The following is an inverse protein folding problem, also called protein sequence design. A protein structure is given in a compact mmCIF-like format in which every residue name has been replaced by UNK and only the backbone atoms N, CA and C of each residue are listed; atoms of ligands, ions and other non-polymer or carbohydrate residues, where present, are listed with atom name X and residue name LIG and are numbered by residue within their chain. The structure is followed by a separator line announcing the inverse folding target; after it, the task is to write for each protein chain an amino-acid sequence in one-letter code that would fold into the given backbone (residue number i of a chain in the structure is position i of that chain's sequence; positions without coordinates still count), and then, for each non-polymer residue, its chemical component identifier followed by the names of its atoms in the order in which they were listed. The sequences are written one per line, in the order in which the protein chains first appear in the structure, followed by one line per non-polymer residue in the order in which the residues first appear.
data_IF_844240270195
#
_entry.id   IF_844240270195
#
_cell.length_a   1.000
_cell.length_b   1.000
_cell.length_c   1.000
_cell.angle_alpha   90.00
_cell.angle_beta   90.00
_cell.angle_gamma   90.00
#
_symmetry.space_group_name_H-M   'P 1'
#
loop_
_entity.id
_entity.type
_entity.pdbx_description
1 polymer ?
#
# COMPACT_ATOMS: atom_id res chain seq x y z
N UNK A 1 58.11 -8.16 -56.34
CA UNK A 1 58.07 -9.08 -55.35
C UNK A 1 57.17 -8.98 -54.12
N UNK A 2 57.13 -9.60 -53.60
CA UNK A 2 57.41 -10.63 -52.33
C UNK A 2 56.76 -9.94 -51.13
N UNK A 3 55.89 -10.16 -50.45
CA UNK A 3 55.28 -11.79 -49.86
C UNK A 3 54.21 -11.46 -48.77
N UNK A 4 53.06 -11.61 -48.93
CA UNK A 4 52.74 -13.09 -47.73
C UNK A 4 52.63 -12.81 -46.62
N UNK A 5 51.67 -13.26 -46.36
CA UNK A 5 51.18 -13.74 -44.61
C UNK A 5 51.26 -12.52 -43.72
N UNK A 6 50.08 -12.45 -43.05
CA UNK A 6 49.43 -13.76 -42.32
C UNK A 6 48.04 -13.81 -42.29
N UNK A 7 47.08 -14.51 -42.04
CA UNK A 7 46.06 -14.67 -41.65
C UNK A 7 45.99 -15.33 -40.03
N UNK A 8 45.88 -13.93 -39.67
CA UNK A 8 45.57 -14.49 -38.08
C UNK A 8 43.75 -14.24 -37.85
N UNK A 9 43.42 -15.99 -37.52
CA UNK A 9 41.65 -16.04 -37.33
C UNK A 9 41.69 -15.69 -36.21
N UNK A 10 41.37 -14.75 -36.04
CA UNK A 10 40.84 -14.18 -34.43
C UNK A 10 38.99 -14.93 -34.51
N UNK A 11 38.65 -16.00 -34.04
CA UNK A 11 37.76 -16.52 -33.76
C UNK A 11 36.95 -15.76 -33.21
N UNK A 12 36.12 -14.69 -32.91
CA UNK A 12 35.52 -13.45 -31.97
C UNK A 12 34.91 -15.18 -31.38
N UNK A 13 34.23 -15.68 -30.33
CA UNK A 13 33.48 -16.15 -29.46
C UNK A 13 32.44 -14.84 -29.14
N UNK A 14 31.82 -15.04 -29.89
CA UNK A 14 30.38 -14.73 -29.33
C UNK A 14 29.56 -15.56 -28.09
N UNK A 15 30.15 -14.56 -27.05
CA UNK A 15 29.44 -14.81 -25.74
C UNK A 15 28.12 -13.77 -25.71
N UNK A 16 27.10 -14.17 -26.17
CA UNK A 16 25.82 -13.48 -26.10
C UNK A 16 26.00 -13.41 -24.29
N UNK A 17 25.99 -11.88 -24.59
CA UNK A 17 25.57 -11.19 -22.73
C UNK A 17 23.79 -11.55 -23.07
N UNK A 18 23.31 -12.53 -22.47
CA UNK A 18 22.04 -12.58 -22.30
C UNK A 18 22.08 -11.59 -21.17
N UNK A 19 22.18 -10.40 -21.51
CA UNK A 19 21.29 -9.29 -20.42
C UNK A 19 20.08 -9.91 -19.95
N UNK A 20 19.94 -10.47 -18.77
CA UNK A 20 18.56 -10.77 -18.33
C UNK A 20 18.40 -9.67 -17.81
N UNK A 21 17.78 -8.07 -18.54
CA UNK A 21 16.60 -7.38 -17.49
C UNK A 21 15.98 -7.87 -16.76
N UNK A 22 17.04 -8.08 -15.78
CA UNK A 22 15.76 -8.73 -14.11
C UNK A 22 15.48 -7.23 -13.98
N UNK A 23 14.51 -6.75 -14.31
CA UNK A 23 14.08 -5.45 -13.43
C UNK A 23 14.49 -5.61 -12.27
N UNK A 24 15.29 -5.01 -11.38
CA UNK A 24 15.47 -5.21 -10.10
C UNK A 24 14.31 -4.02 -9.38
N UNK A 25 12.83 -4.88 -8.97
CA UNK A 25 12.45 -4.23 -8.09
C UNK A 25 12.91 -4.22 -6.97
N UNK A 26 13.82 -2.69 -6.71
CA UNK A 26 14.10 -2.22 -6.26
C UNK A 26 13.43 -2.17 -4.70
N UNK A 27 13.77 -2.81 -3.79
CA UNK A 27 13.32 -3.74 -2.17
C UNK A 27 12.92 -2.63 -1.93
N UNK A 28 11.18 -1.58 -1.83
CA UNK A 28 11.04 -0.99 -1.15
C UNK A 28 12.29 -1.10 0.41
N UNK A 29 12.63 0.19 0.96
CA UNK A 29 13.07 0.02 2.64
C UNK A 29 11.88 -0.02 2.99
N UNK A 30 12.26 -1.42 4.28
CA UNK A 30 11.34 -1.92 5.23
C UNK A 30 10.40 -0.65 5.97
N UNK A 31 9.03 -0.29 5.44
CA UNK A 31 8.44 0.89 5.78
C UNK A 31 8.08 0.14 7.24
N UNK A 32 8.64 1.17 7.90
CA UNK A 32 7.52 1.02 9.52
C UNK A 32 6.19 1.45 9.50
N UNK A 33 4.97 0.88 9.00
CA UNK A 33 3.69 0.93 9.29
C UNK A 33 3.40 1.88 10.43
N UNK A 34 3.56 1.30 11.68
CA UNK A 34 3.82 1.98 12.90
C UNK A 34 4.19 3.36 13.05
N UNK A 35 5.57 3.55 12.81
CA UNK A 35 5.93 5.23 12.52
C UNK A 35 5.69 5.48 11.50
N UNK A 36 4.90 5.17 10.93
CA UNK A 36 4.37 5.99 9.90
C UNK A 36 3.24 6.82 9.75
N UNK A 37 2.26 5.95 10.85
CA UNK A 37 0.91 6.31 11.11
C UNK A 37 1.22 7.30 12.48
N UNK A 38 2.22 6.80 13.09
CA UNK A 38 2.49 7.96 14.47
C UNK A 38 2.93 9.06 14.26
N UNK A 39 3.65 9.48 12.70
CA UNK A 39 3.93 10.78 12.02
C UNK A 39 2.77 11.35 11.75
N UNK A 40 1.71 10.60 11.21
CA UNK A 40 0.63 11.35 10.69
C UNK A 40 0.01 11.94 11.80
N UNK A 41 -0.47 11.12 12.75
CA UNK A 41 -1.42 10.96 13.68
C UNK A 41 -0.71 12.71 14.78
N UNK A 42 0.29 12.57 14.21
CA UNK A 42 1.51 13.87 15.55
C UNK A 42 1.11 15.08 14.86
N UNK A 43 0.95 14.68 12.87
CA UNK A 43 1.24 15.83 11.97
C UNK A 43 -0.11 16.60 12.44
N UNK A 44 -1.10 15.86 12.12
CA UNK A 44 -2.76 16.21 12.41
C UNK A 44 -3.47 16.04 13.86
N UNK A 45 -2.47 15.79 15.00
CA UNK A 45 -3.34 15.92 16.06
C UNK A 45 -4.54 15.20 16.38
N UNK A 46 -3.86 13.90 15.88
CA UNK A 46 -5.55 12.95 15.71
C UNK A 46 -5.59 12.48 17.25
N UNK A 47 -4.37 12.67 18.22
CA UNK A 47 -4.13 12.00 19.83
C UNK A 47 -5.34 10.87 19.99
N UNK A 48 -5.90 10.78 21.10
CA UNK A 48 -6.92 9.61 21.53
C UNK A 48 -8.04 9.78 20.42
N UNK A 49 -8.58 10.34 19.72
CA UNK A 49 -9.58 10.49 18.61
C UNK A 49 -9.60 9.18 17.83
N UNK A 50 -8.58 8.55 17.81
CA UNK A 50 -8.97 7.45 17.13
C UNK A 50 -8.47 5.77 17.94
N UNK A 51 -9.37 4.93 17.62
CA UNK A 51 -9.06 3.87 18.30
C UNK A 51 -8.07 2.78 17.48
N UNK A 52 -7.37 1.64 18.01
CA UNK A 52 -7.30 0.58 17.30
C UNK A 52 -8.13 -0.46 17.40
N UNK A 53 -8.21 -0.95 16.20
CA UNK A 53 -9.19 -2.00 15.89
C UNK A 53 -8.90 -3.73 16.24
N UNK A 54 -9.43 -4.36 17.29
CA UNK A 54 -8.99 -4.85 17.60
C UNK A 54 -9.95 -6.35 16.66
N UNK A 55 -9.23 -7.73 16.96
CA UNK A 55 -9.13 -9.06 15.91
C UNK A 55 -10.70 -9.24 15.50
N UNK A 56 -11.76 -8.48 16.80
CA UNK A 56 -13.23 -8.93 16.42
C UNK A 56 -13.93 -7.41 15.34
N UNK A 57 -13.75 -6.44 16.51
CA UNK A 57 -13.60 -5.00 15.12
C UNK A 57 -13.30 -5.16 13.64
N UNK A 58 -11.74 -5.68 13.51
CA UNK A 58 -11.56 -5.78 12.70
C UNK A 58 -12.02 -6.95 11.94
N UNK A 59 -12.65 -7.85 12.03
CA UNK A 59 -13.44 -9.05 11.15
C UNK A 59 -15.04 -8.31 10.72
N UNK A 60 -14.95 -7.43 11.98
CA UNK A 60 -16.71 -7.01 11.55
C UNK A 60 -16.36 -5.77 10.64
N UNK A 61 -15.48 -5.37 10.69
CA UNK A 61 -15.16 -4.00 9.15
C UNK A 61 -14.54 -4.55 7.65
N UNK A 62 -14.09 -5.23 8.31
CA UNK A 62 -13.10 -6.04 7.38
C UNK A 62 -12.94 -7.53 7.04
N UNK A 63 -13.99 -8.44 6.62
CA UNK A 63 -14.08 -9.60 7.17
C UNK A 63 -13.23 -10.71 6.66
N UNK A 64 -12.12 -10.95 7.28
CA UNK A 64 -11.08 -11.89 6.75
C UNK A 64 -9.73 -10.90 5.95
N UNK A 65 -9.89 -10.30 6.29
CA UNK A 65 -8.48 -9.31 6.63
C UNK A 65 -7.73 -9.82 7.31
N UNK A 66 -7.98 -10.34 8.67
CA UNK A 66 -7.06 -10.92 9.81
C UNK A 66 -6.64 -12.28 9.63
N UNK A 67 -7.15 -12.48 8.27
CA UNK A 67 -6.73 -14.11 7.68
C UNK A 67 -5.55 -13.85 6.46
N UNK A 68 -5.10 -12.41 6.37
CA UNK A 68 -4.45 -12.12 5.22
C UNK A 68 -2.99 -12.59 5.80
N UNK A 69 -2.10 -13.22 5.74
CA UNK A 69 -0.63 -13.74 6.28
C UNK A 69 0.19 -12.18 6.02
N UNK A 70 0.79 -11.42 7.06
CA UNK A 70 1.12 -9.96 6.77
C UNK A 70 2.48 -9.64 8.32
N UNK A 71 3.27 -9.05 7.83
CA UNK A 71 4.21 -8.57 8.31
C UNK A 71 3.74 -7.43 9.56
N UNK A 72 3.19 -6.56 8.92
CA UNK A 72 2.87 -5.73 9.12
C UNK A 72 0.67 -5.39 9.15
N UNK A 73 0.32 -4.87 10.26
CA UNK A 73 -1.06 -4.79 10.08
C UNK A 73 -1.66 -3.93 11.02
N UNK A 74 -1.94 -2.99 10.65
CA UNK A 74 -2.56 -1.71 11.21
C UNK A 74 -3.52 -1.06 11.20
N UNK A 75 -4.73 -1.25 11.93
CA UNK A 75 -6.20 -0.35 11.41
C UNK A 75 -6.74 0.04 12.94
N UNK A 76 -6.71 1.65 12.50
CA UNK A 76 -7.89 2.84 12.91
C UNK A 76 -8.84 3.27 12.49
N UNK A 77 -9.83 3.10 13.60
CA UNK A 77 -10.83 4.25 13.27
C UNK A 77 -11.61 5.21 14.31
N UNK A 78 -12.18 6.02 14.20
CA UNK A 78 -12.64 7.16 14.82
C UNK A 78 -13.54 6.53 15.95
N UNK A 79 -13.10 7.03 17.28
CA UNK A 79 -13.92 7.06 18.36
C UNK A 79 -15.31 7.14 18.21
N UNK A 80 -15.49 8.66 17.45
CA UNK A 80 -16.83 9.06 17.39
C UNK A 80 -16.91 8.73 15.69
N UNK A 81 -18.05 8.07 15.38
CA UNK A 81 -19.17 7.59 14.06
C UNK A 81 -19.14 8.78 13.31
N UNK A 82 -19.20 10.20 13.47
CA UNK A 82 -19.44 10.97 12.69
C UNK A 82 -18.35 11.91 11.62
N UNK A 83 -16.87 11.25 11.97
CA UNK A 83 -15.93 11.26 11.79
C UNK A 83 -15.54 10.10 10.39
N UNK A 84 -15.60 10.89 9.04
CA UNK A 84 -14.48 9.80 8.09
C UNK A 84 -13.10 9.92 8.34
N UNK A 85 -12.32 9.17 9.33
CA UNK A 85 -11.29 8.77 9.84
C UNK A 85 -10.92 7.32 9.96
N UNK A 86 -10.49 6.72 8.84
CA UNK A 86 -10.62 4.95 8.85
C UNK A 86 -9.53 4.84 7.81
N UNK A 87 -8.27 4.32 8.67
CA UNK A 87 -6.66 3.88 8.25
C UNK A 87 -6.37 2.58 8.48
N UNK A 88 -6.33 1.54 7.23
CA UNK A 88 -5.48 0.64 7.03
C UNK A 88 -4.29 0.70 6.67
N UNK A 89 -3.22 0.23 7.27
CA UNK A 89 -1.77 -0.13 7.00
C UNK A 89 -1.15 -1.75 7.01
N UNK A 90 -1.03 -2.03 6.01
CA UNK A 90 -0.83 -3.29 5.30
C UNK A 90 0.69 -3.90 5.24
N UNK A 91 1.28 -4.89 5.45
CA UNK A 91 2.99 -5.34 5.01
C UNK A 91 2.26 -6.66 4.77
N UNK A 92 1.96 -7.22 3.16
CA UNK A 92 1.64 -8.65 3.77
C UNK A 92 3.05 -9.62 3.09
N UNK A 93 2.76 -10.51 2.86
CA UNK A 93 3.67 -11.35 2.83
C UNK A 93 4.44 -11.80 1.48
N UNK A 94 3.40 -11.26 0.39
CA UNK A 94 3.50 -11.54 -0.66
C UNK A 94 2.35 -10.18 -1.23
N UNK A 95 3.26 -10.08 -2.94
CA UNK A 95 1.97 -8.94 -3.47
C UNK A 95 0.88 -9.61 -3.86
N UNK A 96 0.49 -10.97 -3.96
CA UNK A 96 -0.47 -11.49 -4.09
C UNK A 96 -1.68 -11.72 -3.16
N UNK A 97 -1.06 -11.92 -1.98
CA UNK A 97 -1.63 -11.65 -0.37
C UNK A 97 -1.97 -10.00 -0.20
N UNK A 98 -1.29 -8.92 -0.80
CA UNK A 98 -1.19 -7.86 -0.77
C UNK A 98 -3.05 -7.46 -1.57
N UNK A 99 -2.63 -7.83 -2.83
CA UNK A 99 -3.86 -7.64 -3.46
C UNK A 99 -4.97 -8.77 -3.38
N UNK A 100 -4.94 -9.28 -2.31
CA UNK A 100 -6.54 -9.94 -1.63
C UNK A 100 -7.00 -8.65 -1.23
N UNK A 101 -6.28 -8.44 0.39
CA UNK A 101 -6.34 -7.64 1.22
C UNK A 101 -6.73 -6.21 0.41
N UNK A 102 -5.93 -5.49 -0.87
CA UNK A 102 -6.83 -4.42 -1.53
C UNK A 102 -7.85 -4.47 -2.07
N UNK A 103 -8.64 -6.05 -2.28
CA UNK A 103 -9.79 -6.33 -2.25
C UNK A 103 -10.86 -6.37 -1.53
N UNK A 104 -10.23 -6.54 -0.11
CA UNK A 104 -11.62 -6.69 1.39
C UNK A 104 -11.53 -5.31 1.52
N UNK A 105 -10.30 -4.25 1.02
CA UNK A 105 -10.83 -2.78 1.77
C UNK A 105 -10.92 -1.93 0.84
N UNK A 106 -11.38 -2.29 -0.61
CA UNK A 106 -11.89 -1.60 -1.90
C UNK A 106 -14.04 -2.00 -1.44
N UNK A 107 -13.58 -3.39 -0.78
CA UNK A 107 -15.21 -3.56 -0.81
C UNK A 107 -15.95 -2.72 0.74
N UNK A 108 -14.81 -2.54 1.36
CA UNK A 108 -15.25 -1.66 2.71
C UNK A 108 -15.71 -0.25 2.30
N UNK A 109 -14.83 0.49 1.65
CA UNK A 109 -15.11 2.16 0.37
C UNK A 109 -16.33 1.61 -0.65
N UNK A 110 -16.75 1.00 -1.00
CA UNK A 110 -17.43 0.48 -1.73
C UNK A 110 -18.76 0.41 -1.08
N UNK A 111 -19.10 -0.27 0.16
CA UNK A 111 -20.13 -0.67 0.95
C UNK A 111 -20.64 0.57 1.70
N UNK A 112 -19.51 1.73 2.10
CA UNK A 112 -20.06 2.65 2.53
C UNK A 112 -20.07 3.80 1.99
N UNK A 113 -19.60 4.04 0.34
CA UNK A 113 -19.78 4.62 -0.62
C UNK A 113 -21.51 4.57 -1.06
N UNK A 114 -22.16 3.49 -0.90
CA UNK A 114 -23.01 3.24 -1.51
C UNK A 114 -24.30 3.47 -0.70
N UNK A 115 -23.85 3.36 0.60
CA UNK A 115 -25.39 3.81 1.28
C UNK A 115 -25.10 3.73 2.54
N UNK A 116 -24.41 2.64 3.43
CA UNK A 116 -24.44 2.07 4.51
C UNK A 116 -23.60 2.80 5.71
N UNK A 117 -23.17 4.23 4.78
CA UNK A 117 -22.38 5.31 6.14
C UNK A 117 -23.35 5.96 6.90
N UNK A 118 -23.26 5.84 8.22
CA UNK A 118 -24.46 5.75 8.71
C UNK A 118 -25.21 7.43 8.64
N UNK A 119 -24.00 8.22 8.38
CA UNK A 119 -24.36 9.90 8.79
C UNK A 119 -24.02 9.84 6.65
N UNK A 120 -25.38 10.18 6.43
CA UNK A 120 -25.38 10.46 4.18
C UNK A 120 -24.58 11.82 4.09
N UNK A 121 -24.53 12.36 4.97
CA UNK A 121 -23.21 13.70 4.32
C UNK A 121 -22.00 13.41 4.23
N UNK A 122 -21.87 12.02 5.19
CA UNK A 122 -20.00 11.79 4.80
C UNK A 122 -19.87 10.47 3.61
N UNK A 123 -21.04 10.46 2.56
CA UNK A 123 -20.61 9.14 1.57
C UNK A 123 -20.17 10.00 0.59
N UNK A 124 -20.28 11.05 0.20
CA UNK A 124 -18.88 11.57 -1.03
C UNK A 124 -17.67 11.89 0.00
N UNK A 125 -17.70 11.80 0.84
CA UNK A 125 -16.22 11.48 1.97
C UNK A 125 -15.48 10.26 1.62
N UNK A 126 -16.78 9.26 1.75
CA UNK A 126 -15.96 7.50 1.65
C UNK A 126 -15.61 7.26 -0.02
N UNK A 127 -16.69 7.85 -1.18
CA UNK A 127 -16.50 8.02 -2.28
C UNK A 127 -14.67 8.36 -3.02
N UNK A 128 -14.32 9.05 -1.93
CA UNK A 128 -13.40 9.65 -2.05
C UNK A 128 -12.11 9.30 -1.30
N UNK A 129 -12.44 8.22 -0.48
CA UNK A 129 -11.64 7.25 0.03
C UNK A 129 -10.84 6.37 -1.26
N UNK A 130 -9.50 5.89 -0.95
CA UNK A 130 -9.12 4.71 -1.77
C UNK A 130 -8.44 3.69 -1.35
N UNK A 131 -7.93 2.73 -2.42
CA UNK A 131 -6.67 1.88 -1.67
C UNK A 131 -5.72 1.96 -2.55
N UNK A 132 -4.46 2.37 -2.08
CA UNK A 132 -3.84 2.52 -2.59
C UNK A 132 -2.43 1.11 -2.37
N UNK A 133 -1.76 0.17 -3.56
CA UNK A 133 -0.74 -0.89 -3.10
C UNK A 133 0.65 -0.44 -4.00
N UNK A 134 1.54 -0.64 -2.89
CA UNK A 134 2.59 -0.77 -3.44
C UNK A 134 3.42 -1.87 -3.02
N UNK A 135 3.61 -2.78 -4.13
CA UNK A 135 4.18 -4.24 -3.97
C UNK A 135 3.43 -4.85 -2.96
N UNK A 136 4.11 -5.54 -2.02
CA UNK A 136 3.38 -6.21 -0.47
C UNK A 136 2.72 -5.38 0.44
N UNK A 137 3.10 -3.66 -0.10
CA UNK A 137 2.33 -3.02 1.08
C UNK A 137 0.72 -2.54 0.66
N UNK A 138 -0.06 -1.79 1.35
CA UNK A 138 -1.46 -1.97 1.02
C UNK A 138 -1.97 -0.80 1.87
N UNK A 139 -2.41 0.66 1.82
CA UNK A 139 -2.90 1.11 2.00
C UNK A 139 -4.57 1.28 2.16
N UNK A 140 -5.36 1.53 2.73
CA UNK A 140 -6.75 2.11 2.88
C UNK A 140 -6.59 3.46 3.13
N UNK A 141 -7.44 4.37 2.75
CA UNK A 141 -7.10 5.71 2.96
C UNK A 141 -8.69 6.61 3.10
N UNK A 142 -9.36 6.72 4.35
CA UNK A 142 -10.57 7.27 4.25
C UNK A 142 -10.56 8.26 4.92
N UNK A 143 -10.25 9.53 4.30
CA UNK A 143 -10.63 11.01 5.70
C UNK A 143 -11.37 12.22 5.21
N UNK A 144 -11.77 12.26 5.88
CA UNK A 144 -12.94 13.43 5.50
C UNK A 144 -12.24 14.91 5.50
N UNK A 145 -11.18 14.99 5.85
CA UNK A 145 -10.30 16.05 5.94
C UNK A 145 -8.72 16.11 5.42
N UNK A 146 -7.91 15.21 5.57
CA UNK A 146 -6.53 14.83 5.22
C UNK A 146 -6.48 13.88 3.85
N UNK A 147 -7.58 13.62 3.22
CA UNK A 147 -7.34 12.39 2.01
C UNK A 147 -5.95 12.94 0.81
N UNK A 148 -5.70 13.76 0.49
CA UNK A 148 -4.92 13.90 -0.33
C UNK A 148 -3.44 14.09 0.45
N UNK A 149 -3.33 14.69 1.09
CA UNK A 149 -2.10 14.90 2.28
C UNK A 149 -1.40 12.98 2.79
N UNK A 150 -2.23 12.47 3.14
CA UNK A 150 -1.92 11.07 3.38
C UNK A 150 -2.09 10.16 2.13
N UNK A 151 -2.35 10.47 1.37
CA UNK A 151 -2.55 9.81 -0.30
C UNK A 151 -0.65 9.74 -0.16
N UNK A 152 -0.34 11.44 -0.46
CA UNK A 152 1.16 11.55 -1.07
C UNK A 152 1.97 11.45 0.08
N UNK A 153 1.48 11.57 1.27
CA UNK A 153 2.71 11.13 2.32
C UNK A 153 2.91 9.43 2.14
N UNK A 154 1.58 8.50 1.87
CA UNK A 154 1.94 7.30 2.00
C UNK A 154 3.04 7.50 0.26
N UNK A 155 2.70 7.51 -0.95
CA UNK A 155 3.30 7.72 -2.31
C UNK A 155 4.69 7.83 -2.03
N UNK A 156 4.83 8.79 -1.32
CA UNK A 156 6.00 9.23 -0.85
C UNK A 156 7.12 8.38 -0.35
N UNK A 157 6.72 7.36 0.45
CA UNK A 157 7.52 6.39 0.99
C UNK A 157 7.65 5.64 0.33
N UNK A 158 7.04 5.21 -1.29
CA UNK A 158 7.76 4.48 -1.95
C UNK A 158 8.11 5.22 -3.25
N UNK A 159 8.73 6.19 -3.25
CA UNK A 159 9.07 7.19 -4.64
C UNK A 159 8.14 7.40 -5.50
N UNK A 160 6.96 7.45 -5.48
CA UNK A 160 5.97 7.68 -6.36
C UNK A 160 5.45 9.12 -6.60
#
# INVERSE_FOLDING_TARGET
MKKLFALAAAVLLLCGVLSACGSKTETANDVDLTAFYNGLAEQYGWGDDMMDLDSDMLEMYYPGLGDIAAKQLLAKAPVMSYAVSEYVFLQADSEQDAAKAAKILQTRIDTQADGDAFYPETIDQWKAAKVLQNGAYVAMIASGEYQTEIEDAWNTQFGA
#
